data_IF_447653697462
#
_entry.id   IF_447653697462
#
_cell.length_a   1.000
_cell.length_b   1.000
_cell.length_c   1.000
_cell.angle_alpha   90.00
_cell.angle_beta   90.00
_cell.angle_gamma   90.00
#
_symmetry.space_group_name_H-M   'P 1'
#
loop_
_entity.id
_entity.type
_entity.pdbx_description
1 polymer ?
#
# COMPACT_ATOMS: atom_id res chain seq x y z
N UNK A 1 -72.94 -4.49 12.93
CA UNK A 1 -71.03 -4.22 12.67
C UNK A 1 -69.73 -4.70 12.98
N UNK A 2 -69.05 -4.72 11.74
CA UNK A 2 -67.68 -5.51 12.13
C UNK A 2 -66.97 -5.95 10.97
N UNK A 3 -66.56 -4.55 10.31
CA UNK A 3 -66.05 -4.95 8.73
C UNK A 3 -64.69 -5.64 9.18
N UNK A 4 -64.23 -6.50 8.29
CA UNK A 4 -63.27 -7.37 8.18
C UNK A 4 -62.34 -6.79 7.64
N UNK A 5 -61.18 -5.87 7.68
CA UNK A 5 -59.82 -5.36 6.64
C UNK A 5 -58.99 -6.15 7.32
N UNK A 6 -58.73 -7.24 6.22
CA UNK A 6 -57.09 -8.11 6.22
C UNK A 6 -55.95 -6.79 5.94
N UNK A 7 -55.39 -6.49 6.86
CA UNK A 7 -53.95 -5.24 6.29
C UNK A 7 -53.35 -6.55 5.75
N UNK A 8 -52.50 -6.80 4.24
CA UNK A 8 -51.87 -7.56 4.10
C UNK A 8 -50.30 -6.42 4.17
N UNK A 9 -50.16 -6.87 5.16
CA UNK A 9 -48.27 -6.68 5.50
C UNK A 9 -47.10 -7.08 4.00
N UNK A 10 -47.31 -7.17 3.02
CA UNK A 10 -46.29 -7.59 2.32
C UNK A 10 -44.89 -7.35 2.99
N UNK A 11 -44.46 -7.92 3.95
CA UNK A 11 -42.93 -7.59 4.34
C UNK A 11 -41.81 -8.34 3.06
N UNK A 12 -41.29 -8.14 2.26
CA UNK A 12 -40.47 -8.14 1.57
C UNK A 12 -38.81 -8.44 2.50
N UNK A 13 -39.12 -9.60 2.13
CA UNK A 13 -37.74 -10.26 2.44
C UNK A 13 -36.63 -10.24 1.80
N UNK A 14 -35.74 -9.16 1.89
CA UNK A 14 -34.80 -8.93 0.93
C UNK A 14 -33.44 -9.86 1.11
N UNK A 15 -33.46 -10.61 -0.06
CA UNK A 15 -32.67 -11.63 -0.04
C UNK A 15 -31.36 -11.21 -0.22
N UNK A 16 -30.30 -10.86 1.12
CA UNK A 16 -28.86 -10.43 0.71
C UNK A 16 -27.86 -11.54 0.59
N UNK A 17 -27.81 -11.34 -0.81
CA UNK A 17 -26.83 -12.57 -1.02
C UNK A 17 -25.17 -11.89 -0.87
N UNK A 18 -24.38 -13.09 -0.67
CA UNK A 18 -23.09 -12.08 -0.52
C UNK A 18 -22.53 -12.52 -1.41
N UNK A 19 -22.06 -10.89 -2.01
CA UNK A 19 -21.21 -10.57 -3.15
C UNK A 19 -19.68 -10.85 -2.98
N UNK A 20 -19.25 -11.88 -2.95
CA UNK A 20 -17.54 -12.00 -3.32
C UNK A 20 -17.24 -10.89 -4.25
N UNK A 21 -16.20 -9.67 -3.52
CA UNK A 21 -15.23 -8.93 -4.30
C UNK A 21 -14.77 -9.85 -5.34
N UNK A 22 -14.17 -9.11 -6.11
CA UNK A 22 -12.85 -9.25 -7.04
C UNK A 22 -11.31 -9.25 -6.12
N UNK A 23 -10.57 -10.25 -6.11
CA UNK A 23 -9.38 -9.79 -5.78
C UNK A 23 -8.30 -10.54 -6.18
N UNK A 24 -7.22 -9.57 -6.01
CA UNK A 24 -6.17 -10.06 -6.97
C UNK A 24 -5.07 -10.12 -6.15
N UNK A 25 -4.57 -11.27 -5.76
CA UNK A 25 -3.34 -11.24 -4.84
C UNK A 25 -1.98 -10.94 -5.35
N UNK A 26 -1.49 -9.12 -4.90
CA UNK A 26 -0.33 -8.83 -6.02
C UNK A 26 0.55 -9.27 -5.49
N UNK A 27 0.90 -9.77 -3.95
CA UNK A 27 2.54 -10.79 -3.31
C UNK A 27 1.82 -12.20 -2.96
N UNK A 28 2.72 -12.53 -3.46
CA UNK A 28 2.75 -14.13 -2.18
C UNK A 28 3.67 -14.49 -1.54
N UNK A 29 4.55 -13.36 -1.36
CA UNK A 29 5.79 -13.53 -0.67
C UNK A 29 6.40 -14.71 -0.48
N UNK A 30 7.01 -15.40 -0.90
CA UNK A 30 7.29 -16.34 -1.44
C UNK A 30 9.13 -16.97 -1.69
N UNK A 31 10.07 -18.17 -1.67
CA UNK A 31 11.43 -17.61 -2.08
C UNK A 31 11.40 -17.87 -3.77
N UNK A 32 10.48 -18.49 -4.45
CA UNK A 32 9.98 -18.50 -5.71
C UNK A 32 9.82 -17.11 -6.55
N UNK A 33 8.34 -15.91 -5.54
CA UNK A 33 8.12 -15.19 -6.14
C UNK A 33 9.65 -14.10 -5.99
N UNK A 34 10.28 -13.80 -4.74
CA UNK A 34 11.11 -13.80 -4.56
C UNK A 34 12.50 -13.06 -5.79
N UNK A 35 12.48 -14.03 -6.18
CA UNK A 35 13.72 -14.60 -7.41
C UNK A 35 13.35 -13.76 -8.85
N UNK A 36 12.24 -13.74 -8.63
CA UNK A 36 11.10 -13.20 -10.35
C UNK A 36 11.43 -11.49 -10.03
N UNK A 37 11.22 -11.05 -8.79
CA UNK A 37 10.77 -9.59 -8.58
C UNK A 37 11.85 -8.26 -8.96
N UNK A 38 11.73 -7.79 -9.71
CA UNK A 38 12.97 -6.67 -10.39
C UNK A 38 13.21 -5.67 -9.09
N UNK A 39 14.79 -6.04 -8.91
CA UNK A 39 15.71 -5.05 -7.74
C UNK A 39 15.97 -4.73 -8.04
N UNK A 40 15.88 -3.12 -7.54
CA UNK A 40 16.37 -1.82 -8.10
C UNK A 40 17.09 -0.95 -7.25
N UNK A 41 18.84 -0.50 -7.40
CA UNK A 41 19.13 0.09 -5.92
C UNK A 41 18.89 1.26 -6.24
N UNK A 42 18.48 2.02 -4.93
CA UNK A 42 17.92 3.45 -5.52
C UNK A 42 19.44 4.28 -5.60
N UNK A 43 19.41 5.20 -6.20
CA UNK A 43 20.80 5.86 -6.82
C UNK A 43 21.31 6.38 -5.64
N UNK A 44 22.86 6.34 -5.65
CA UNK A 44 23.44 6.98 -4.19
C UNK A 44 23.45 5.91 -3.39
N UNK A 45 22.47 4.88 -3.19
CA UNK A 45 23.00 3.94 -1.71
C UNK A 45 24.29 3.12 -1.86
N UNK A 46 24.40 3.10 -1.31
CA UNK A 46 25.98 1.99 -0.85
C UNK A 46 25.59 0.89 -1.43
N UNK A 47 24.74 -0.06 -0.42
CA UNK A 47 23.97 -1.04 -0.23
C UNK A 47 22.84 -1.61 -1.12
N UNK A 48 22.12 -2.50 -0.93
CA UNK A 48 20.80 -3.00 -1.33
C UNK A 48 20.30 -3.55 -0.17
N UNK A 49 18.84 -3.10 0.04
CA UNK A 49 18.10 -3.74 1.24
C UNK A 49 17.91 -5.19 1.23
N UNK A 50 18.06 -5.78 2.63
CA UNK A 50 18.26 -7.18 2.66
C UNK A 50 16.98 -7.82 2.80
N UNK A 51 16.65 -8.35 2.06
CA UNK A 51 15.05 -9.39 1.70
C UNK A 51 14.87 -10.39 2.49
N UNK A 52 14.29 -10.95 3.42
CA UNK A 52 13.93 -11.89 3.93
C UNK A 52 12.35 -12.45 4.11
N UNK A 53 12.07 -13.50 3.35
CA UNK A 53 10.68 -14.34 3.62
C UNK A 53 10.78 -14.60 5.24
N UNK A 54 9.24 -14.52 5.39
CA UNK A 54 8.65 -14.59 6.78
C UNK A 54 7.74 -15.15 7.04
N UNK A 55 7.15 -15.85 8.20
CA UNK A 55 5.32 -16.12 8.14
C UNK A 55 5.26 -15.89 9.02
N UNK A 56 3.68 -15.70 9.42
CA UNK A 56 3.01 -15.69 10.76
C UNK A 56 1.71 -16.32 10.75
N UNK A 57 1.15 -15.63 11.94
CA UNK A 57 -0.56 -16.47 11.56
C UNK A 57 -1.48 -15.65 10.90
N UNK A 58 -1.42 -14.78 9.70
CA UNK A 58 -1.77 -13.58 8.83
C UNK A 58 -0.81 -14.11 7.78
N UNK A 59 -0.21 -15.13 7.26
CA UNK A 59 0.62 -15.69 6.19
C UNK A 59 2.38 -15.03 5.85
N UNK A 60 2.25 -14.98 4.83
CA UNK A 60 3.76 -14.70 4.76
C UNK A 60 4.08 -13.24 4.37
N UNK A 61 5.08 -12.64 4.69
CA UNK A 61 5.21 -11.39 4.48
C UNK A 61 6.76 -11.68 4.14
N UNK A 62 6.94 -10.02 3.76
CA UNK A 62 8.51 -9.97 3.30
C UNK A 62 9.41 -8.98 4.23
N UNK A 63 10.37 -9.26 4.69
CA UNK A 63 11.27 -8.74 5.95
C UNK A 63 11.95 -7.68 4.94
N UNK A 64 12.11 -6.18 5.56
CA UNK A 64 13.59 -5.77 4.73
C UNK A 64 14.03 -4.99 6.06
N UNK A 65 15.54 -5.47 5.71
CA UNK A 65 16.16 -4.69 6.57
C UNK A 65 16.99 -4.16 5.59
N UNK A 66 17.50 -2.61 6.28
CA UNK A 66 18.31 -1.61 5.36
C UNK A 66 19.30 -1.28 6.61
N UNK A 67 20.75 -1.04 6.45
CA UNK A 67 21.54 -0.55 6.82
C UNK A 67 22.57 -0.09 5.75
N UNK A 68 22.32 1.44 5.68
CA UNK A 68 23.13 2.32 4.98
C UNK A 68 22.83 1.96 2.94
N UNK A 69 21.26 1.59 2.90
CA UNK A 69 21.31 1.07 2.00
C UNK A 69 19.92 1.49 1.62
N UNK A 70 19.63 1.25 0.27
CA UNK A 70 18.28 1.45 -0.38
C UNK A 70 18.15 0.75 -1.62
N UNK A 71 17.30 0.13 -1.54
CA UNK A 71 16.36 -0.44 -3.12
C UNK A 71 15.23 -1.12 -3.23
N UNK A 72 14.05 -1.13 -4.36
CA UNK A 72 12.84 -1.52 -4.26
C UNK A 72 12.71 -2.72 -4.93
N UNK A 73 11.54 -3.36 -4.79
CA UNK A 73 11.56 -4.41 -4.96
C UNK A 73 10.09 -4.69 -5.82
N UNK A 74 9.95 -4.66 -7.07
CA UNK A 74 8.31 -4.81 -8.00
C UNK A 74 8.48 -5.56 -8.81
N UNK A 75 6.88 -6.29 -9.47
CA UNK A 75 6.72 -6.40 -10.44
C UNK A 75 5.69 -5.45 -11.44
N UNK A 76 5.48 -5.92 -12.46
CA UNK A 76 5.01 -5.25 -13.39
C UNK A 76 3.23 -5.99 -13.79
N UNK A 77 2.21 -5.46 -13.50
CA UNK A 77 1.14 -6.18 -13.72
C UNK A 77 0.06 -5.83 -14.28
N UNK A 78 -0.80 -5.93 -14.76
CA UNK A 78 -2.02 -5.80 -15.50
C UNK A 78 -3.48 -6.06 -14.51
N UNK A 79 -4.01 -4.29 -14.31
CA UNK A 79 -5.05 -4.99 -13.38
C UNK A 79 -6.17 -4.21 -14.44
N UNK A 80 -7.71 -4.24 -13.84
CA UNK A 80 -8.73 -3.65 -14.35
C UNK A 80 -9.37 -2.95 -13.00
N UNK A 81 -8.87 -1.49 -12.90
CA UNK A 81 -9.12 -0.72 -11.76
C UNK A 81 -10.81 -0.38 -11.30
N UNK A 82 -11.77 -0.77 -12.74
CA UNK A 82 -13.40 -1.06 -12.43
C UNK A 82 -13.58 -1.96 -11.52
N UNK A 83 -13.17 -3.21 -11.58
CA UNK A 83 -12.87 -4.65 -10.88
C UNK A 83 -12.51 -4.57 -9.40
N UNK A 84 -11.01 -3.58 -9.39
CA UNK A 84 -10.10 -3.84 -8.10
C UNK A 84 -9.71 -2.68 -7.92
N UNK A 85 -10.61 -1.81 -7.97
CA UNK A 85 -9.64 -0.21 -7.64
C UNK A 85 -8.63 0.08 -6.08
N UNK A 86 -8.81 -0.57 -5.21
CA UNK A 86 -8.61 -0.62 -3.34
C UNK A 86 -7.33 -2.30 -3.58
N UNK A 87 -6.22 -0.75 -3.18
CA UNK A 87 -4.88 -2.06 -3.11
C UNK A 87 -5.07 -2.25 -1.37
N UNK A 88 -4.45 -3.33 -0.61
CA UNK A 88 -4.71 -3.02 0.03
C UNK A 88 -3.25 -3.42 1.05
N UNK A 89 -2.77 -2.70 1.75
CA UNK A 89 -1.50 -2.77 2.28
C UNK A 89 -1.21 -3.48 3.53
N UNK A 90 -0.60 -4.83 4.27
CA UNK A 90 0.32 -5.01 5.51
C UNK A 90 0.70 -4.98 5.89
N UNK A 91 1.74 -3.85 6.66
CA UNK A 91 2.81 -3.59 7.03
C UNK A 91 3.40 -3.44 8.32
N UNK A 92 4.50 -3.32 8.78
CA UNK A 92 4.99 -2.85 10.29
C UNK A 92 6.49 -2.80 10.03
N UNK A 93 6.47 -1.45 10.89
CA UNK A 93 7.73 -0.78 10.86
C UNK A 93 8.35 -1.22 12.53
N UNK A 94 9.01 -1.96 12.63
CA UNK A 94 10.20 -2.46 13.50
C UNK A 94 11.20 -0.81 13.72
N UNK A 95 11.79 -0.55 13.33
CA UNK A 95 12.68 0.66 13.46
C UNK A 95 12.21 2.40 12.71
N UNK A 96 12.04 2.91 13.38
CA UNK A 96 11.83 4.35 12.66
C UNK A 96 12.59 4.92 11.91
N UNK A 97 12.34 6.04 11.52
CA UNK A 97 13.43 7.45 10.97
C UNK A 97 12.63 8.48 11.92
N UNK A 98 12.77 8.81 13.40
CA UNK A 98 12.92 9.91 14.05
C UNK A 98 13.11 11.52 13.58
N UNK A 99 12.74 12.38 13.22
CA UNK A 99 13.39 13.70 13.78
C UNK A 99 13.42 14.15 12.21
N UNK A 100 13.48 13.29 11.62
CA UNK A 100 13.48 13.72 10.15
C UNK A 100 12.35 14.70 8.84
N UNK A 101 12.46 15.26 8.14
CA UNK A 101 11.57 16.35 7.26
C UNK A 101 11.43 15.79 6.18
N UNK A 102 10.57 14.71 6.16
CA UNK A 102 9.90 13.87 5.69
C UNK A 102 9.58 14.17 4.05
N UNK A 103 9.29 16.06 3.83
CA UNK A 103 8.75 16.58 3.05
C UNK A 103 9.85 17.29 2.36
N UNK A 104 11.16 17.15 2.21
CA UNK A 104 12.30 17.92 1.98
C UNK A 104 13.34 17.10 1.30
N UNK A 105 13.48 17.43 0.67
CA UNK A 105 15.24 16.76 -0.15
C UNK A 105 15.98 15.85 0.45
N UNK A 106 16.20 16.27 1.47
CA UNK A 106 17.74 15.84 2.56
C UNK A 106 16.81 14.64 3.46
N UNK A 107 15.37 15.17 3.47
CA UNK A 107 15.13 14.18 4.48
C UNK A 107 13.99 13.46 4.02
N UNK A 108 13.80 13.47 2.58
CA UNK A 108 13.04 12.46 2.02
C UNK A 108 12.71 11.00 2.06
N UNK A 109 12.89 10.37 3.22
CA UNK A 109 12.91 8.57 3.42
C UNK A 109 11.92 8.67 4.54
N UNK A 110 11.32 7.22 4.45
CA UNK A 110 10.39 7.11 5.44
C UNK A 110 10.61 5.31 5.53
N UNK A 111 10.04 4.91 6.83
CA UNK A 111 10.04 3.83 7.38
C UNK A 111 9.93 2.45 6.58
N UNK A 112 8.63 2.61 5.56
CA UNK A 112 8.03 1.76 4.56
C UNK A 112 7.48 2.32 3.81
N UNK A 113 7.78 2.25 2.36
CA UNK A 113 7.13 2.53 0.97
C UNK A 113 6.53 1.45 -0.17
N UNK A 114 5.11 1.96 -0.46
CA UNK A 114 4.48 1.23 -1.51
C UNK A 114 4.33 2.06 -2.81
N UNK A 115 5.14 1.94 -3.91
CA UNK A 115 4.74 2.60 -4.99
C UNK A 115 3.70 1.96 -5.63
N UNK A 116 2.64 2.93 -6.23
CA UNK A 116 1.95 2.25 -7.04
C UNK A 116 1.90 3.52 -8.60
N UNK A 117 2.97 2.76 -9.88
CA UNK A 117 2.85 3.40 -10.46
C UNK A 117 2.04 3.33 -11.92
N UNK A 118 1.80 4.39 -12.19
CA UNK A 118 -0.07 4.16 -13.46
C UNK A 118 1.51 4.58 -14.65
N UNK A 119 1.38 4.04 -15.90
CA UNK A 119 1.95 3.86 -17.30
C UNK A 119 0.97 5.06 -17.62
N UNK A 120 1.30 6.90 -18.04
CA UNK A 120 0.07 7.33 -18.45
C UNK A 120 0.54 8.05 -19.92
N UNK A 121 1.87 7.28 -20.59
CA UNK A 121 1.87 7.48 -21.53
C UNK A 121 2.84 7.03 -22.39
N UNK A 122 3.96 7.28 -23.60
CA UNK A 122 4.84 6.37 -23.92
C UNK A 122 5.90 5.93 -23.53
N UNK A 123 6.29 7.43 -22.65
CA UNK A 123 7.64 7.71 -21.83
C UNK A 123 7.80 7.66 -20.78
N UNK A 124 9.18 7.40 -20.16
CA UNK A 124 9.16 7.01 -18.14
C UNK A 124 8.63 8.01 -17.56
N UNK A 125 8.74 9.02 -18.22
CA UNK A 125 8.89 10.48 -17.74
C UNK A 125 7.28 10.93 -17.78
N UNK A 126 6.46 10.13 -18.49
CA UNK A 126 5.23 10.70 -18.44
C UNK A 126 4.29 10.02 -17.22
N UNK A 127 4.64 9.09 -16.52
CA UNK A 127 4.29 8.47 -15.83
C UNK A 127 3.88 8.80 -14.54
N UNK A 128 2.41 8.45 -13.73
CA UNK A 128 2.45 9.41 -12.18
C UNK A 128 2.73 8.15 -11.22
N UNK A 129 2.99 8.74 -9.96
CA UNK A 129 3.05 7.83 -8.67
C UNK A 129 2.24 8.24 -7.64
N UNK A 130 1.78 6.96 -6.99
CA UNK A 130 1.36 7.75 -5.42
C UNK A 130 2.56 6.88 -4.54
N UNK A 131 2.95 7.44 -3.58
CA UNK A 131 3.85 6.68 -2.75
C UNK A 131 3.19 6.56 -1.34
N UNK A 132 2.36 5.23 -1.03
CA UNK A 132 2.38 4.84 0.09
C UNK A 132 3.05 4.87 1.55
N UNK A 133 2.77 5.90 2.28
CA UNK A 133 4.05 6.00 3.32
C UNK A 133 3.52 5.65 4.47
N UNK A 134 4.78 4.66 5.01
CA UNK A 134 4.78 4.35 6.57
C UNK A 134 5.33 5.28 6.96
N UNK A 135 4.91 6.53 7.42
CA UNK A 135 5.70 7.90 8.47
C UNK A 135 6.45 7.57 9.69
N UNK A 136 7.73 8.08 9.74
CA UNK A 136 7.79 8.11 11.17
C UNK A 136 7.40 9.27 12.18
N UNK A 137 6.93 10.52 11.08
CA UNK A 137 6.68 11.89 11.63
C UNK A 137 5.70 12.77 11.25
N UNK A 138 4.97 12.40 10.59
CA UNK A 138 3.75 12.35 10.33
C UNK A 138 2.65 11.62 10.33
N UNK A 139 1.41 12.60 10.35
CA UNK A 139 0.24 11.98 10.87
C UNK A 139 -0.71 11.48 9.75
N UNK A 140 -1.01 10.17 9.42
CA UNK A 140 -2.42 9.64 8.69
C UNK A 140 -2.71 10.71 8.04
N UNK A 141 -3.29 10.59 6.86
CA UNK A 141 -3.84 11.29 5.96
C UNK A 141 -3.31 12.67 5.01
N UNK A 142 -1.78 12.95 5.96
CA UNK A 142 -0.70 14.08 5.41
C UNK A 142 -0.55 13.53 3.89
N UNK A 143 -0.54 14.58 3.07
CA UNK A 143 0.00 14.20 1.62
C UNK A 143 0.47 15.51 0.78
N UNK A 144 1.32 15.18 0.05
CA UNK A 144 2.47 16.42 -0.26
C UNK A 144 3.13 15.80 -2.01
N UNK A 145 3.31 16.79 -2.75
CA UNK A 145 4.10 16.17 -3.81
C UNK A 145 5.35 16.18 -3.57
N UNK A 146 5.88 14.65 -3.84
CA UNK A 146 7.50 14.50 -3.84
C UNK A 146 8.55 15.65 -4.50
N UNK A 147 9.07 15.69 -3.33
CA UNK A 147 10.23 16.95 -3.49
C UNK A 147 11.29 16.38 -5.27
N UNK A 148 10.67 15.66 -5.37
CA UNK A 148 12.14 15.28 -6.86
C UNK A 148 10.94 15.42 -7.57
N UNK A 149 9.61 15.47 -7.77
CA UNK A 149 9.01 15.41 -8.73
C UNK A 149 7.45 15.71 -8.50
N UNK A 150 6.66 16.48 -9.04
CA UNK A 150 5.14 16.65 -9.25
C UNK A 150 4.34 15.71 -9.47
N UNK A 151 4.80 14.73 -10.15
CA UNK A 151 4.26 13.76 -10.72
C UNK A 151 4.18 12.58 -9.75
N UNK A 152 4.78 12.63 -8.62
CA UNK A 152 4.65 11.63 -7.57
C UNK A 152 4.25 12.30 -6.39
N UNK A 153 2.65 11.65 -5.46
CA UNK A 153 2.27 12.39 -4.39
C UNK A 153 2.76 11.06 -3.40
N UNK A 154 3.20 11.62 -2.19
CA UNK A 154 3.04 10.66 -1.07
C UNK A 154 2.17 11.04 -0.19
N UNK A 155 1.80 9.99 0.28
CA UNK A 155 0.65 10.00 1.01
C UNK A 155 0.86 8.83 2.06
N UNK A 156 0.90 9.58 3.25
CA UNK A 156 1.21 8.79 4.63
C UNK A 156 -0.47 8.22 5.21
N UNK A 157 -0.46 6.40 4.73
CA UNK A 157 -1.42 5.97 5.09
C UNK A 157 -1.50 5.25 6.32
N UNK A 158 0.09 5.29 7.25
CA UNK A 158 0.61 4.70 8.69
C UNK A 158 1.56 5.55 9.04
N UNK A 159 1.28 5.32 9.99
CA UNK A 159 2.79 6.54 10.94
C UNK A 159 3.06 5.53 12.37
N UNK A 160 4.33 6.01 12.49
CA UNK A 160 4.70 5.51 14.08
C UNK A 160 4.25 5.71 14.87
N UNK A 161 4.20 7.12 15.44
CA UNK A 161 3.07 7.71 15.97
C UNK A 161 1.87 7.27 16.56
N UNK A 162 1.26 6.47 15.96
CA UNK A 162 0.60 6.01 15.95
C UNK A 162 0.72 4.39 16.22
N UNK A 163 1.20 3.48 15.64
CA UNK A 163 1.69 2.26 15.89
C UNK A 163 3.03 1.60 15.31
N UNK A 164 3.76 2.06 16.44
CA UNK A 164 4.84 1.36 16.31
C UNK A 164 5.35 -0.27 16.31
N UNK A 165 5.66 -1.16 15.81
CA UNK A 165 6.39 -2.38 15.91
C UNK A 165 5.34 -3.29 15.99
N UNK A 166 3.85 -2.70 15.40
CA UNK A 166 2.50 -3.30 15.35
C UNK A 166 2.04 -3.75 13.87
N UNK A 167 1.56 -4.78 13.49
CA UNK A 167 0.95 -5.00 12.42
C UNK A 167 -0.51 -3.95 12.33
N UNK A 168 -0.05 -3.42 10.68
CA UNK A 168 -1.36 -2.39 10.35
C UNK A 168 -1.85 -2.97 8.79
N UNK A 169 -3.32 -2.95 8.65
CA UNK A 169 -3.86 -2.82 7.56
C UNK A 169 -4.68 -1.75 7.06
N UNK A 170 -4.04 -1.41 5.56
CA UNK A 170 -4.57 -0.11 4.84
C UNK A 170 -5.16 -0.31 3.48
N UNK A 171 -5.91 0.47 3.80
CA UNK A 171 -6.59 0.80 2.15
C UNK A 171 -6.48 2.03 1.68
N UNK A 172 -6.49 1.66 0.28
CA UNK A 172 -6.60 3.46 -0.73
C UNK A 172 -7.07 3.15 -2.24
N UNK A 173 -7.82 3.28 -2.64
CA UNK A 173 -8.40 3.92 -3.87
C UNK A 173 -7.15 4.03 -4.76
N UNK A 174 -6.90 3.44 -5.99
CA UNK A 174 -6.17 3.38 -6.98
C UNK A 174 -6.73 3.86 -8.44
N UNK A 175 -7.38 4.23 -8.57
CA UNK A 175 -8.63 4.20 -10.11
C UNK A 175 -7.90 6.07 -9.97
#
# INVERSE_FOLDING_TARGET
VIKNLFKICFISLALILPVKAEQIQVFEFTDQELKTLKVRKVRGADNKTNYIIGSNENGNYLKAEANNAASGLGKEIKINLNSTPIINITWKVEKNLEGIKEDTKKGHDFAGRVFVIKKTGATPLSNRAVNYVFSSNNKVGNNWPSPYTKKSIDNVLSTTIEHMNEWVSVKANVK
#
